data_IF_548677999230
#
_entry.id   IF_548677999230
#
_cell.length_a   1.000
_cell.length_b   1.000
_cell.length_c   1.000
_cell.angle_alpha   90.00
_cell.angle_beta   90.00
_cell.angle_gamma   90.00
#
_symmetry.space_group_name_H-M   'P 1'
#
loop_
_entity.id
_entity.type
_entity.pdbx_description
1 polymer ?
#
# COMPACT_ATOMS: atom_id res chain seq x y z
N UNK A 1 42.32 31.54 2.08
CA UNK A 1 42.73 30.11 1.90
C UNK A 1 41.41 29.31 2.47
N UNK A 2 41.40 29.71 3.85
CA UNK A 2 40.47 29.30 5.02
C UNK A 2 39.13 29.54 4.32
N UNK A 3 38.68 30.40 3.68
CA UNK A 3 37.58 31.30 3.37
C UNK A 3 37.07 30.48 2.28
N UNK A 4 37.65 29.63 1.15
CA UNK A 4 37.31 28.76 -0.02
C UNK A 4 36.77 27.53 0.84
N UNK A 5 38.14 27.03 1.74
CA UNK A 5 37.44 25.75 2.63
C UNK A 5 36.29 25.82 3.29
N UNK A 6 35.73 26.46 3.89
CA UNK A 6 34.43 26.95 4.90
C UNK A 6 33.51 27.34 3.64
N UNK A 7 33.25 27.59 2.64
CA UNK A 7 32.69 28.10 1.49
C UNK A 7 32.00 26.31 0.71
N UNK A 8 33.41 25.55 0.32
CA UNK A 8 32.96 24.25 -0.08
C UNK A 8 32.27 23.46 1.26
N UNK A 9 32.64 23.85 2.40
CA UNK A 9 32.00 22.83 3.24
C UNK A 9 30.36 22.83 3.62
N UNK A 10 30.13 24.35 3.39
CA UNK A 10 28.63 24.46 3.63
C UNK A 10 28.11 24.46 2.16
N UNK A 11 28.68 24.12 1.23
CA UNK A 11 28.40 23.50 -0.14
C UNK A 11 27.88 22.27 -0.18
N UNK A 12 28.80 21.42 0.26
CA UNK A 12 28.81 20.16 0.58
C UNK A 12 27.98 19.84 1.90
N UNK A 13 27.78 20.56 2.77
CA UNK A 13 26.83 20.19 3.54
C UNK A 13 25.46 20.41 3.07
N UNK A 14 25.13 21.73 2.20
CA UNK A 14 23.66 21.67 1.80
C UNK A 14 23.60 21.02 0.62
N UNK A 15 24.78 20.02 -0.12
CA UNK A 15 24.19 19.30 -1.18
C UNK A 15 23.83 17.62 -0.50
N UNK A 16 24.62 17.95 0.37
CA UNK A 16 24.45 16.11 1.23
C UNK A 16 22.80 16.03 1.96
N UNK A 17 22.33 17.20 2.40
CA UNK A 17 20.84 17.60 2.51
C UNK A 17 20.10 17.45 1.67
N UNK A 18 20.00 18.35 0.65
CA UNK A 18 19.28 17.63 -0.28
C UNK A 18 19.07 16.32 -1.21
N UNK A 19 20.69 15.49 -1.33
CA UNK A 19 20.67 14.25 -1.64
C UNK A 19 19.15 13.30 -0.88
N UNK A 20 19.48 13.57 0.85
CA UNK A 20 19.22 13.47 1.99
C UNK A 20 17.41 13.19 1.74
N UNK A 21 16.76 14.70 1.56
CA UNK A 21 15.67 14.97 1.23
C UNK A 21 14.67 14.05 0.26
N UNK A 22 15.59 14.30 -0.62
CA UNK A 22 15.19 13.92 -2.03
C UNK A 22 15.19 11.85 -1.96
N UNK A 23 16.16 10.84 -1.18
CA UNK A 23 15.95 9.92 -0.99
C UNK A 23 14.57 9.33 -0.42
N UNK A 24 14.22 10.77 1.39
CA UNK A 24 13.40 10.76 2.15
C UNK A 24 12.11 10.55 1.02
N UNK A 25 12.38 11.87 0.10
CA UNK A 25 10.70 12.35 -0.35
C UNK A 25 10.31 10.58 -1.50
N UNK A 26 11.78 10.50 -2.21
CA UNK A 26 11.20 9.28 -3.04
C UNK A 26 10.82 7.90 -2.31
N UNK A 27 11.23 7.40 -1.28
CA UNK A 27 10.51 6.79 0.03
C UNK A 27 9.31 6.60 0.12
N UNK A 28 9.11 7.73 0.66
CA UNK A 28 7.40 8.32 0.50
C UNK A 28 6.88 7.74 -0.14
N UNK A 29 7.17 8.25 -1.78
CA UNK A 29 6.50 8.08 -2.66
C UNK A 29 6.11 6.58 -3.46
N UNK A 30 7.07 5.97 -2.99
CA UNK A 30 6.97 4.51 -2.88
C UNK A 30 6.01 3.63 -2.22
N UNK A 31 6.33 3.97 -0.97
CA UNK A 31 5.12 3.98 -0.07
C UNK A 31 3.68 3.97 -0.64
N UNK A 32 3.35 5.16 -0.96
CA UNK A 32 1.85 5.93 -1.13
C UNK A 32 1.45 4.62 -2.29
N UNK A 33 2.52 4.67 -3.22
CA UNK A 33 1.83 3.91 -4.37
C UNK A 33 1.98 2.21 -4.15
N UNK A 34 2.70 1.60 -3.21
CA UNK A 34 2.37 0.56 -2.74
C UNK A 34 1.19 0.31 -2.01
N UNK A 35 0.64 1.45 -0.98
CA UNK A 35 -1.01 1.47 -0.23
C UNK A 35 -1.68 2.06 -1.61
N UNK A 36 -1.58 2.41 -2.23
CA UNK A 36 -2.54 2.41 -3.64
C UNK A 36 -2.91 1.03 -4.51
N UNK A 37 -1.73 0.36 -4.51
CA UNK A 37 -1.64 -0.85 -5.48
C UNK A 37 -2.45 -1.76 -4.60
N UNK A 38 -2.44 -1.77 -3.06
CA UNK A 38 -3.22 -2.57 -1.80
C UNK A 38 -4.54 -1.98 -1.89
N UNK A 39 -4.81 -1.16 -1.93
CA UNK A 39 -6.19 -0.56 -1.76
C UNK A 39 -6.72 -1.35 -3.00
N UNK A 40 -6.09 -1.48 -4.33
CA UNK A 40 -7.24 -1.22 -5.98
C UNK A 40 -7.06 -3.17 -5.79
N UNK A 41 -6.53 -3.98 -5.30
CA UNK A 41 -6.13 -5.19 -4.94
C UNK A 41 -7.66 -5.50 -4.08
N UNK A 42 -7.61 -4.45 -3.07
CA UNK A 42 -8.53 -5.03 -2.12
C UNK A 42 -10.17 -4.37 -2.39
N UNK A 43 -10.35 -3.71 -3.49
CA UNK A 43 -11.52 -3.21 -4.00
C UNK A 43 -11.58 -4.17 -5.25
N UNK A 44 -10.98 -4.49 -5.78
CA UNK A 44 -10.91 -5.43 -6.99
C UNK A 44 -11.74 -7.17 -6.37
N UNK A 45 -11.04 -7.15 -5.28
CA UNK A 45 -11.56 -8.09 -4.67
C UNK A 45 -13.05 -8.17 -3.90
N UNK A 46 -13.21 -6.43 -3.26
CA UNK A 46 -14.83 -6.70 -3.20
C UNK A 46 -15.90 -6.86 -3.83
N UNK A 47 -15.11 -6.16 -5.69
CA UNK A 47 -16.11 -5.69 -6.34
C UNK A 47 -16.44 -7.71 -7.34
N UNK A 48 -15.07 -8.46 -7.41
CA UNK A 48 -15.57 -9.92 -7.25
C UNK A 48 -17.09 -10.69 -6.43
N UNK A 49 -16.29 -10.20 -5.21
CA UNK A 49 -17.56 -10.82 -3.87
C UNK A 49 -19.02 -10.02 -4.93
N UNK A 50 -18.92 -8.72 -4.76
CA UNK A 50 -20.47 -8.16 -5.06
C UNK A 50 -20.97 -8.81 -6.58
N UNK A 51 -20.13 -8.98 -7.49
CA UNK A 51 -20.46 -9.56 -9.13
C UNK A 51 -21.12 -11.33 -8.71
N UNK A 52 -20.66 -12.01 -7.87
CA UNK A 52 -21.14 -12.92 -7.82
C UNK A 52 -22.89 -12.86 -7.13
N UNK A 53 -24.01 -11.71 -7.32
CA UNK A 53 -24.95 -11.31 -7.09
C UNK A 53 -25.58 -12.41 -6.04
N UNK A 54 -24.78 -13.23 -4.93
CA UNK A 54 -25.53 -14.29 -4.05
C UNK A 54 -24.77 -13.37 -2.29
N UNK A 55 -25.71 -13.38 -1.36
CA UNK A 55 -24.50 -13.12 0.18
C UNK A 55 -23.87 -14.22 0.25
N UNK A 56 -22.55 -13.77 0.19
CA UNK A 56 -21.27 -14.67 0.36
C UNK A 56 -21.43 -15.54 1.66
N UNK A 57 -21.08 -16.22 1.34
CA UNK A 57 -20.70 -18.00 2.46
C UNK A 57 -20.20 -17.39 3.24
N UNK A 58 -20.21 -17.41 4.67
CA UNK A 58 -19.07 -17.26 5.45
C UNK A 58 -18.04 -17.99 5.74
N UNK A 59 -16.89 -17.64 6.16
CA UNK A 59 -15.23 -18.33 6.14
C UNK A 59 -14.12 -17.36 5.81
N UNK A 60 -13.05 -18.17 5.75
CA UNK A 60 -12.11 -17.07 5.54
C UNK A 60 -11.66 -17.29 4.17
N UNK A 61 -11.37 -17.07 3.05
CA UNK A 61 -10.04 -17.02 1.72
C UNK A 61 -9.14 -16.14 1.92
N UNK A 62 -8.12 -17.21 0.89
CA UNK A 62 -6.75 -16.71 1.04
C UNK A 62 -6.02 -16.58 -0.65
N UNK A 63 -5.25 -15.50 -1.09
CA UNK A 63 -4.43 -16.17 -2.10
C UNK A 63 -3.50 -15.04 -2.08
N UNK A 64 -2.78 -14.57 -3.34
CA UNK A 64 -2.27 -13.62 -4.27
C UNK A 64 -2.43 -13.21 -5.29
N UNK A 65 -1.64 -11.95 -5.83
CA UNK A 65 -1.89 -11.46 -7.02
C UNK A 65 -0.90 -10.72 -7.08
N UNK A 66 -0.44 -10.38 -8.71
CA UNK A 66 0.81 -9.72 -9.17
C UNK A 66 -0.10 -8.51 -9.59
N UNK A 67 0.65 -6.99 -9.37
CA UNK A 67 -0.35 -6.07 -9.72
C UNK A 67 0.72 -4.79 -9.28
N UNK A 68 1.10 -3.88 -10.55
CA UNK A 68 2.12 -2.89 -10.35
C UNK A 68 3.74 -3.70 -10.21
N UNK A 69 3.68 -4.78 -11.13
CA UNK A 69 5.28 -5.41 -10.65
C UNK A 69 5.55 -6.05 -9.39
N UNK A 70 4.36 -6.23 -8.25
CA UNK A 70 4.46 -6.44 -7.03
C UNK A 70 3.67 -7.48 -6.71
N UNK A 71 4.05 -8.63 -6.17
CA UNK A 71 2.78 -9.77 -5.48
C UNK A 71 2.04 -9.06 -3.99
N UNK A 72 1.34 -9.16 -4.12
CA UNK A 72 0.14 -9.01 -2.56
C UNK A 72 -0.38 -9.95 -2.35
N UNK A 73 -0.47 -10.24 -1.10
CA UNK A 73 -1.26 -11.27 -0.87
C UNK A 73 -2.23 -10.67 0.20
N UNK A 74 -3.59 -11.18 -0.28
CA UNK A 74 -5.07 -10.75 0.32
C UNK A 74 -5.74 -12.14 0.80
N UNK A 75 -6.24 -11.21 1.92
CA UNK A 75 -6.94 -12.38 2.72
C UNK A 75 -8.37 -11.54 3.41
N UNK A 76 -9.29 -12.74 3.25
CA UNK A 76 -10.62 -12.11 3.16
C UNK A 76 -11.33 -13.07 4.28
N UNK A 77 -12.14 -12.25 5.59
CA UNK A 77 -13.20 -12.95 6.08
C UNK A 77 -14.23 -12.49 5.91
N UNK A 78 -15.44 -12.98 5.62
CA UNK A 78 -16.95 -13.50 5.82
C UNK A 78 -17.36 -13.26 6.91
N UNK A 79 -17.75 -12.93 7.70
CA UNK A 79 -19.09 -12.93 9.04
C UNK A 79 -20.00 -12.91 8.81
N UNK A 80 -21.16 -13.10 9.99
CA UNK A 80 -22.35 -12.62 10.31
C UNK A 80 -22.49 -11.59 9.95
N UNK A 81 -23.41 -10.76 8.91
CA UNK A 81 -23.82 -9.25 10.32
C UNK A 81 -24.81 -9.34 10.87
N UNK A 82 -25.20 -7.80 11.02
CA UNK A 82 -26.07 -7.54 12.48
C UNK A 82 -27.64 -8.04 12.26
N UNK A 83 -27.64 -8.13 10.67
CA UNK A 83 -29.13 -8.31 10.19
C UNK A 83 -28.85 -9.51 9.51
N UNK A 84 -29.87 -10.93 9.41
CA UNK A 84 -29.85 -11.57 9.07
C UNK A 84 -29.27 -11.61 7.30
N UNK A 85 -29.82 -10.98 6.34
CA UNK A 85 -29.54 -10.70 5.10
C UNK A 85 -28.04 -9.65 4.67
N UNK A 86 -27.23 -9.69 5.74
CA UNK A 86 -25.77 -8.75 5.84
C UNK A 86 -25.00 -9.76 6.07
N UNK A 87 -23.58 -9.23 5.54
CA UNK A 87 -22.31 -9.88 5.81
C UNK A 87 -21.18 -8.94 5.76
N UNK A 88 -20.37 -9.19 7.03
CA UNK A 88 -19.26 -8.50 7.30
C UNK A 88 -18.40 -8.68 6.61
N UNK A 89 -17.55 -8.21 5.59
CA UNK A 89 -16.42 -8.95 4.67
C UNK A 89 -15.23 -7.89 5.16
N UNK A 90 -14.07 -8.65 5.87
CA UNK A 90 -13.17 -7.72 6.14
C UNK A 90 -12.01 -8.19 5.02
N UNK A 91 -11.53 -7.51 4.36
CA UNK A 91 -10.64 -7.81 3.15
C UNK A 91 -9.05 -7.00 3.44
N UNK A 92 -8.17 -8.10 3.96
CA UNK A 92 -6.61 -7.78 4.08
C UNK A 92 -5.56 -7.85 3.13
N UNK A 93 -5.24 -6.50 2.65
CA UNK A 93 -4.14 -6.72 1.56
C UNK A 93 -2.52 -6.29 2.69
N UNK A 94 -1.69 -7.48 1.75
CA UNK A 94 0.04 -7.21 2.33
C UNK A 94 0.99 -7.25 1.34
N UNK A 95 1.79 -6.94 0.88
CA UNK A 95 2.74 -6.87 -0.03
C UNK A 95 4.02 -6.25 0.38
#
# INVERSE_FOLDING_TARGET
>A
MLEVVVALLIVALGLAAAVELTTLAAGNAFTLQQKTLADWVAMNRLATLRMAGTLPAAGSATGHVKMGGNTFYWREAISGGALPQVRNVRISVSG
#
